data_IF_329745053735
#
_entry.id   IF_329745053735
#
_cell.length_a   1.000
_cell.length_b   1.000
_cell.length_c   1.000
_cell.angle_alpha   90.00
_cell.angle_beta   90.00
_cell.angle_gamma   90.00
#
_symmetry.space_group_name_H-M   'P 1'
#
loop_
_entity.id
_entity.type
_entity.pdbx_description
1 polymer ?
#
# COMPACT_ATOMS: atom_id res chain seq x y z
N UNK A 1 1.37 -0.79 -14.09
CA UNK A 1 -0.16 -0.98 -13.58
C UNK A 1 0.02 -2.08 -12.54
N UNK A 2 -1.14 -1.72 -11.61
CA UNK A 2 -1.38 -3.04 -10.94
C UNK A 2 -2.04 -4.28 -11.48
N UNK A 3 -1.48 -5.52 -11.34
CA UNK A 3 -2.19 -6.80 -11.60
C UNK A 3 -3.31 -6.84 -10.91
N UNK A 4 -4.35 -6.96 -11.70
CA UNK A 4 -6.06 -7.12 -10.89
C UNK A 4 -6.08 -8.86 -11.03
N UNK A 5 -6.77 -9.05 -9.61
CA UNK A 5 -7.16 -10.33 -9.05
C UNK A 5 -7.68 -10.92 -10.54
N UNK A 6 -7.68 -11.73 -10.97
CA UNK A 6 -8.70 -12.81 -11.70
C UNK A 6 -9.89 -12.96 -11.10
N UNK A 7 -11.19 -12.77 -11.77
CA UNK A 7 -12.16 -13.39 -11.17
C UNK A 7 -12.57 -14.61 -10.57
N UNK A 8 -11.91 -15.51 -10.80
CA UNK A 8 -11.64 -16.83 -10.17
C UNK A 8 -11.33 -16.90 -8.95
N UNK A 9 -10.30 -16.19 -8.58
CA UNK A 9 -9.01 -15.60 -7.22
C UNK A 9 -10.05 -14.78 -6.57
N UNK A 10 -11.02 -13.85 -6.65
CA UNK A 10 -12.24 -13.17 -6.20
C UNK A 10 -13.12 -13.79 -5.30
N UNK A 11 -13.21 -14.72 -6.34
CA UNK A 11 -14.88 -15.89 -5.65
C UNK A 11 -13.57 -16.66 -5.07
N UNK A 12 -12.75 -17.38 -4.78
CA UNK A 12 -11.92 -18.47 -4.20
C UNK A 12 -11.76 -17.03 -2.79
N UNK A 13 -11.35 -16.38 -2.49
CA UNK A 13 -11.09 -15.78 -2.00
C UNK A 13 -11.88 -15.18 -1.04
N UNK A 14 -13.19 -14.63 -1.15
CA UNK A 14 -14.32 -14.27 -0.87
C UNK A 14 -14.94 -15.87 -0.25
N UNK A 15 -14.85 -16.66 -0.64
CA UNK A 15 -15.71 -18.01 -0.20
C UNK A 15 -14.55 -18.28 1.04
N UNK A 16 -13.37 -18.36 0.84
CA UNK A 16 -12.30 -18.77 1.70
C UNK A 16 -12.77 -17.92 3.39
N UNK A 17 -13.00 -16.65 2.94
CA UNK A 17 -13.39 -15.44 3.80
C UNK A 17 -14.60 -15.59 4.47
N UNK A 18 -15.64 -16.39 4.10
CA UNK A 18 -17.08 -16.82 4.65
C UNK A 18 -17.74 -15.19 4.79
N UNK A 19 -17.46 -14.81 3.88
CA UNK A 19 -18.00 -12.87 3.72
C UNK A 19 -17.92 -12.53 4.96
N UNK A 20 -16.51 -12.67 5.73
CA UNK A 20 -16.30 -11.48 6.92
C UNK A 20 -14.86 -11.08 6.37
N UNK A 21 -14.60 -9.95 6.76
CA UNK A 21 -12.79 -9.66 6.67
C UNK A 21 -11.83 -10.62 7.34
N UNK A 22 -11.20 -10.75 6.41
CA UNK A 22 -9.81 -11.25 7.12
C UNK A 22 -9.29 -10.75 8.14
N UNK A 23 -9.27 -9.43 8.34
CA UNK A 23 -8.73 -8.73 9.56
C UNK A 23 -9.08 -8.36 10.86
N UNK A 24 -10.21 -7.94 10.46
CA UNK A 24 -11.38 -7.84 11.72
C UNK A 24 -12.37 -8.48 12.04
N UNK A 25 -12.52 -9.39 11.32
CA UNK A 25 -13.82 -10.41 11.38
C UNK A 25 -14.89 -10.26 10.70
N UNK A 26 -15.30 -8.73 10.69
CA UNK A 26 -16.43 -8.13 10.39
C UNK A 26 -17.17 -8.76 9.40
N UNK A 27 -19.09 -8.94 9.49
CA UNK A 27 -19.08 -9.46 7.86
C UNK A 27 -19.34 -8.21 6.98
N UNK A 28 -18.85 -8.37 5.76
CA UNK A 28 -19.13 -7.95 4.55
C UNK A 28 -20.44 -7.58 3.98
N UNK A 29 -20.55 -6.07 4.04
CA UNK A 29 -21.92 -6.04 3.53
C UNK A 29 -21.95 -5.05 2.27
N UNK A 30 -22.92 -5.16 1.60
CA UNK A 30 -23.15 -4.24 0.53
C UNK A 30 -23.16 -2.98 0.95
N UNK A 31 -21.58 -2.26 0.97
CA UNK A 31 -21.06 -0.72 0.77
C UNK A 31 -20.15 -1.06 1.59
N UNK A 32 -19.75 -1.36 2.44
CA UNK A 32 -18.48 -1.59 3.28
C UNK A 32 -17.41 -2.42 2.89
N UNK A 33 -17.75 -3.02 1.47
CA UNK A 33 -16.98 -4.34 0.79
C UNK A 33 -17.40 -5.25 0.16
N UNK A 34 -16.87 -5.89 -0.35
CA UNK A 34 -15.48 -6.53 -0.17
C UNK A 34 -14.38 -6.16 -1.13
N UNK A 35 -13.33 -5.29 -0.57
CA UNK A 35 -11.98 -5.26 -1.23
C UNK A 35 -11.00 -6.21 -1.34
N UNK A 36 -10.70 -6.58 -2.71
CA UNK A 36 -9.81 -7.20 -2.37
C UNK A 36 -8.51 -6.81 -2.91
N UNK A 37 -7.17 -7.29 -1.98
CA UNK A 37 -6.22 -6.77 -1.87
C UNK A 37 -5.10 -7.08 -1.60
N UNK A 38 -3.46 -6.70 -2.05
CA UNK A 38 -2.75 -8.03 -2.20
C UNK A 38 -1.75 -7.52 -0.73
N UNK A 39 -2.15 -8.85 0.54
CA UNK A 39 -1.02 -9.09 1.19
C UNK A 39 0.43 -8.82 0.86
N UNK A 40 0.85 -9.24 0.41
CA UNK A 40 2.45 -8.95 -0.68
C UNK A 40 2.16 -7.82 -1.93
N UNK A 41 2.34 -5.94 -1.56
CA UNK A 41 1.92 -5.17 -2.71
C UNK A 41 2.66 -5.70 -4.38
N UNK A 42 2.03 -5.99 -5.23
CA UNK A 42 2.42 -6.09 -6.89
C UNK A 42 3.59 -5.14 -7.23
N UNK A 43 3.53 -4.52 -7.15
CA UNK A 43 4.75 -3.12 -6.61
C UNK A 43 6.36 -3.89 -6.28
N UNK A 44 6.05 -4.76 -5.15
CA UNK A 44 7.09 -5.61 -4.54
C UNK A 44 7.44 -6.93 -4.77
N UNK A 45 6.50 -7.11 -5.74
CA UNK A 45 6.82 -8.75 -6.32
C UNK A 45 5.71 -9.82 -6.10
N UNK A 46 4.39 -9.12 -4.97
CA UNK A 46 3.16 -9.90 -5.16
C UNK A 46 2.76 -10.17 -6.30
N UNK A 47 2.12 -12.16 -6.20
CA UNK A 47 1.44 -11.96 -7.67
C UNK A 47 0.13 -12.39 -7.48
N UNK A 48 -0.93 -12.56 -8.29
CA UNK A 48 -2.18 -12.17 -7.59
C UNK A 48 -2.97 -13.62 -7.44
N UNK A 49 -2.32 -14.48 -6.54
CA UNK A 49 -2.52 -15.80 -6.54
C UNK A 49 -3.44 -15.65 -5.13
N UNK A 50 -3.95 -16.96 -5.37
CA UNK A 50 -5.87 -16.88 -4.10
C UNK A 50 -4.80 -16.51 -2.37
N UNK A 51 -3.20 -16.58 -2.23
CA UNK A 51 -3.29 -16.86 -0.74
C UNK A 51 -2.37 -15.70 -0.80
N UNK A 52 -1.74 -14.88 -2.05
CA UNK A 52 -1.81 -13.08 -1.43
C UNK A 52 -3.26 -12.58 -2.13
N UNK A 53 -4.07 -12.71 -2.02
CA UNK A 53 -5.53 -12.08 -2.21
C UNK A 53 -6.38 -12.11 -1.03
N UNK A 54 -5.91 -10.89 -0.34
CA UNK A 54 -6.79 -10.73 1.45
C UNK A 54 -8.26 -10.05 0.84
N UNK A 55 -9.29 -10.35 1.37
CA UNK A 55 -10.57 -10.17 1.62
C UNK A 55 -10.75 -8.57 3.00
N UNK A 56 -10.68 -7.83 2.59
CA UNK A 56 -10.76 -6.67 3.35
C UNK A 56 -12.32 -5.70 3.59
N UNK A 57 -12.04 -5.47 4.61
CA UNK A 57 -13.56 -4.05 4.93
C UNK A 57 -13.03 -2.60 4.07
N UNK A 58 -13.35 -2.08 3.83
CA UNK A 58 -13.57 -0.85 3.19
C UNK A 58 -12.48 -0.21 4.58
N UNK A 59 -12.28 0.12 6.08
CA UNK A 59 -11.58 0.18 7.18
C UNK A 59 -10.60 -0.16 6.86
N UNK A 60 -10.66 -1.68 7.13
CA UNK A 60 -8.71 -1.89 7.20
C UNK A 60 -8.45 -1.76 5.85
N UNK A 61 -8.77 -1.92 4.79
CA UNK A 61 -8.26 -1.69 3.33
C UNK A 61 -7.44 -0.35 3.22
N UNK A 62 -8.32 0.85 4.06
CA UNK A 62 -7.54 1.97 3.45
C UNK A 62 -6.55 1.88 4.95
N UNK A 63 -7.05 1.70 6.17
CA UNK A 63 -5.38 1.62 6.95
C UNK A 63 -4.37 0.82 6.47
N UNK A 64 -4.30 -0.40 6.23
CA UNK A 64 -3.09 -0.93 5.19
C UNK A 64 -2.77 -0.61 4.18
N UNK A 65 -3.61 0.34 3.55
CA UNK A 65 -2.96 0.92 2.23
C UNK A 65 -1.87 2.25 2.72
N UNK A 66 -2.68 3.23 3.69
CA UNK A 66 -1.94 4.28 4.47
C UNK A 66 -0.57 3.89 4.85
N UNK A 67 -0.53 2.77 5.76
CA UNK A 67 0.26 2.20 7.05
C UNK A 67 1.20 1.47 6.16
N UNK A 68 0.97 0.61 5.16
CA UNK A 68 2.02 -0.51 5.24
C UNK A 68 1.91 -0.26 3.61
N UNK A 69 1.16 -0.56 2.62
CA UNK A 69 1.17 -0.62 1.17
C UNK A 69 2.14 0.52 0.54
N UNK A 70 1.37 2.01 0.85
CA UNK A 70 2.28 3.44 0.52
C UNK A 70 3.34 3.32 0.98
N UNK A 71 4.27 3.29 2.28
CA UNK A 71 5.34 3.64 2.50
C UNK A 71 6.42 2.09 1.91
N UNK A 72 5.55 1.08 1.81
CA UNK A 72 6.83 -0.20 1.42
C UNK A 72 6.79 0.09 0.02
N UNK A 73 5.81 0.49 -0.96
CA UNK A 73 6.13 1.06 -2.36
C UNK A 73 7.13 2.22 -2.26
N UNK A 74 6.50 2.97 -1.51
CA UNK A 74 7.66 4.04 -1.81
C UNK A 74 9.12 3.92 -1.73
N UNK A 75 9.56 2.87 -0.62
CA UNK A 75 10.95 2.46 -0.42
C UNK A 75 11.09 1.55 -1.16
N UNK A 76 10.79 0.78 -1.88
CA UNK A 76 11.05 0.17 -3.48
C UNK A 76 11.36 1.11 -4.60
N UNK A 77 10.00 1.96 -4.67
CA UNK A 77 10.68 3.23 -5.78
C UNK A 77 12.25 4.17 -5.41
N UNK A 78 12.22 4.30 -4.26
CA UNK A 78 13.47 4.61 -4.06
C UNK A 78 14.95 4.10 -4.22
N UNK A 79 14.51 2.61 -4.04
CA UNK A 79 15.51 1.63 -3.60
C UNK A 79 16.18 1.18 -5.03
N UNK A 80 14.91 1.09 -5.93
CA UNK A 80 15.05 1.33 -7.83
C UNK A 80 15.62 2.68 -8.38
N UNK A 81 15.70 3.48 -8.12
CA UNK A 81 15.94 4.67 -8.55
C UNK A 81 17.26 5.10 -7.77
N UNK A 82 17.53 4.59 -6.55
CA UNK A 82 19.22 5.26 -6.06
C UNK A 82 20.00 4.32 -7.43
N UNK A 83 19.68 2.54 -8.12
CA UNK A 83 19.88 1.72 -8.47
C UNK A 83 20.54 2.19 -9.62
N UNK A 84 19.69 3.15 -10.67
CA UNK A 84 19.63 3.36 -11.72
C UNK A 84 19.95 4.88 -11.49
N UNK A 85 20.72 5.46 -10.60
CA UNK A 85 21.07 6.67 -10.90
C UNK A 85 20.06 7.75 -10.97
N UNK A 86 18.36 7.47 -10.84
CA UNK A 86 17.77 8.73 -11.46
C UNK A 86 16.84 8.71 -10.38
N UNK A 87 17.38 9.13 -9.18
CA UNK A 87 16.88 10.02 -7.95
C UNK A 87 17.16 11.32 -8.55
N UNK A 88 15.68 12.17 -7.86
CA UNK A 88 15.46 13.67 -8.64
C UNK A 88 16.48 14.27 -7.22
N UNK A 89 17.40 15.01 -7.76
CA UNK A 89 17.96 15.99 -6.74
C UNK A 89 16.79 16.72 -6.39
N UNK A 90 16.31 16.98 -5.01
CA UNK A 90 15.89 18.24 -4.56
C UNK A 90 16.44 19.05 -4.54
N UNK A 91 16.43 20.60 -4.82
CA UNK A 91 17.07 21.50 -4.08
C UNK A 91 16.96 21.71 -2.86
N UNK A 92 18.27 21.28 -2.02
CA UNK A 92 18.52 21.63 -0.42
C UNK A 92 17.90 22.95 -0.21
N UNK A 93 17.43 23.08 1.29
CA UNK A 93 17.21 24.18 2.07
C UNK A 93 18.06 25.12 2.29
N UNK A 94 18.20 26.34 1.61
CA UNK A 94 18.98 26.94 1.20
C UNK A 94 19.17 28.27 2.36
N UNK A 95 19.23 27.84 3.54
CA UNK A 95 18.99 28.59 4.57
C UNK A 95 19.72 27.88 5.57
N UNK A 96 19.79 28.72 7.19
CA UNK A 96 20.36 28.30 7.94
C UNK A 96 18.77 28.19 9.63
N UNK A 97 19.23 27.14 10.27
CA UNK A 97 18.48 27.78 11.55
C UNK A 97 19.03 28.43 12.60
N UNK A 98 18.61 29.39 13.56
CA UNK A 98 19.22 29.77 14.66
C UNK A 98 18.91 28.71 16.05
N UNK A 99 19.75 28.74 16.90
CA UNK A 99 19.55 27.95 18.20
C UNK A 99 17.67 27.81 18.90
N UNK A 100 17.41 29.36 18.13
CA UNK A 100 15.84 29.55 18.81
C UNK A 100 14.61 28.62 18.38
N UNK A 101 15.57 28.34 16.68
CA UNK A 101 14.62 27.45 15.78
C UNK A 101 14.24 28.62 14.17
N UNK A 102 14.43 29.77 14.40
CA UNK A 102 14.26 30.53 13.63
C UNK A 102 15.02 30.44 12.37
N UNK A 103 13.89 30.55 10.90
CA UNK A 103 14.76 29.79 9.64
C UNK A 103 15.23 31.69 9.20
N UNK A 104 16.32 31.37 9.00
CA UNK A 104 17.36 32.76 8.18
C UNK A 104 17.46 32.07 6.55
N UNK A 105 17.02 32.97 5.87
CA UNK A 105 17.30 31.89 4.24
C UNK A 105 18.36 32.86 4.01
N UNK A 106 19.35 32.08 2.79
CA UNK A 106 20.55 32.76 2.59
C UNK A 106 20.31 33.69 1.00
#
# INVERSE_FOLDING_TARGET
>A
MRREFPSKVRVAAFARAGGKCESCGVVIRPGNGPHYDHRVPDAVGGEPTIDNCAVLCRACHSVKTSTEDVPAIAKTKRVRNKHINAEQKRPGFRGWRKFDGTVVRR
#
